data_IF_850246739216
#
_entry.id   IF_850246739216
#
_cell.length_a   1.000
_cell.length_b   1.000
_cell.length_c   1.000
_cell.angle_alpha   90.00
_cell.angle_beta   90.00
_cell.angle_gamma   90.00
#
_symmetry.space_group_name_H-M   'P 1'
#
loop_
_entity.id
_entity.type
_entity.pdbx_description
1 polymer ?
#
# COMPACT_ATOMS: atom_id res chain seq x y z
N UNK A 1 34.19 3.59 48.73
CA UNK A 1 33.78 3.82 48.58
C UNK A 1 33.49 4.18 48.24
N UNK A 2 33.07 4.37 47.43
CA UNK A 2 32.32 4.79 47.56
C UNK A 2 32.04 4.98 46.32
N UNK A 3 32.41 4.91 45.90
CA UNK A 3 32.05 5.29 45.09
C UNK A 3 31.89 4.99 44.35
N UNK A 4 31.55 3.89 44.19
CA UNK A 4 31.35 3.13 43.28
C UNK A 4 30.23 3.18 42.86
N UNK A 5 29.39 3.75 43.32
CA UNK A 5 27.80 3.77 42.96
C UNK A 5 27.70 4.82 42.43
N UNK A 6 28.20 5.68 42.50
CA UNK A 6 27.80 6.89 41.64
C UNK A 6 28.13 6.61 40.05
N UNK A 7 28.38 6.04 39.67
CA UNK A 7 28.72 5.17 38.55
C UNK A 7 27.46 4.59 38.12
N UNK A 8 26.64 3.98 39.13
CA UNK A 8 25.46 3.14 38.69
C UNK A 8 24.66 3.97 38.38
N UNK A 9 24.49 5.72 39.08
CA UNK A 9 23.62 6.37 38.77
C UNK A 9 23.75 6.62 37.01
N UNK A 10 24.73 6.86 37.16
CA UNK A 10 24.97 7.31 35.33
C UNK A 10 24.06 6.52 34.59
N UNK A 11 24.63 5.74 34.62
CA UNK A 11 24.21 4.18 33.54
C UNK A 11 22.72 4.66 33.47
N UNK A 12 22.16 4.72 34.79
CA UNK A 12 20.86 4.87 35.04
C UNK A 12 20.01 6.05 33.88
N UNK A 13 20.83 7.07 33.73
CA UNK A 13 20.90 8.10 33.15
C UNK A 13 20.85 8.13 31.92
N UNK A 14 21.86 7.32 31.23
CA UNK A 14 21.98 7.28 29.97
C UNK A 14 20.90 6.37 29.12
N UNK A 15 20.06 5.28 29.45
CA UNK A 15 18.87 4.41 29.97
C UNK A 15 18.01 5.49 28.76
N UNK A 16 17.79 6.76 30.02
CA UNK A 16 16.48 7.35 29.53
C UNK A 16 16.71 8.06 29.04
N UNK A 17 18.04 8.67 28.05
CA UNK A 17 18.13 9.21 27.00
C UNK A 17 17.66 7.99 25.64
N UNK A 18 18.30 7.19 25.55
CA UNK A 18 18.34 6.14 24.47
C UNK A 18 16.69 6.11 24.53
N UNK A 19 15.80 6.06 25.29
CA UNK A 19 14.53 5.89 25.34
C UNK A 19 13.25 6.83 24.64
N UNK A 20 14.25 7.76 24.86
CA UNK A 20 13.66 9.61 24.37
C UNK A 20 13.79 9.44 22.87
N UNK A 21 15.28 8.70 22.45
CA UNK A 21 15.33 8.58 21.03
C UNK A 21 14.49 7.82 20.41
N UNK A 22 13.66 6.72 20.97
CA UNK A 22 13.71 5.76 20.19
C UNK A 22 11.65 6.50 19.97
N UNK A 23 11.60 7.13 20.86
CA UNK A 23 9.69 7.66 20.96
C UNK A 23 9.69 8.79 19.97
N UNK A 24 10.96 9.20 19.56
CA UNK A 24 10.89 10.64 18.66
C UNK A 24 10.80 9.66 17.49
N UNK A 25 11.55 8.44 16.83
CA UNK A 25 11.70 8.16 15.59
C UNK A 25 10.35 7.13 15.44
N UNK A 26 9.67 7.03 16.60
CA UNK A 26 8.56 6.46 15.73
C UNK A 26 7.32 7.47 15.48
N UNK A 27 7.41 8.70 16.71
CA UNK A 27 6.55 9.30 15.99
C UNK A 27 6.44 10.45 15.36
N UNK A 28 7.89 10.54 14.20
CA UNK A 28 8.07 11.23 13.50
C UNK A 28 7.95 10.58 12.17
N UNK A 29 6.86 9.41 11.92
CA UNK A 29 6.32 9.15 10.99
C UNK A 29 5.23 10.09 10.14
N UNK A 30 4.86 10.38 9.60
CA UNK A 30 4.07 11.32 9.03
C UNK A 30 3.11 10.79 8.65
N UNK A 31 1.67 10.45 8.92
CA UNK A 31 0.81 9.22 8.90
C UNK A 31 0.38 9.58 7.09
N UNK A 32 0.44 8.15 6.61
CA UNK A 32 0.56 8.35 5.32
C UNK A 32 -1.37 8.55 5.02
N UNK A 33 -1.34 9.30 4.03
CA UNK A 33 -2.60 9.48 3.36
C UNK A 33 -3.77 7.94 2.75
N UNK A 34 -4.78 8.20 2.93
CA UNK A 34 -5.40 6.36 1.96
C UNK A 34 -5.17 6.34 0.70
N UNK A 35 -5.22 7.67 0.12
CA UNK A 35 -4.59 7.38 -1.52
C UNK A 35 -2.97 6.59 -1.62
N UNK A 36 -2.16 7.14 -1.04
CA UNK A 36 -1.12 6.86 -0.95
C UNK A 36 -0.30 5.52 0.09
N UNK A 37 -1.42 5.00 0.62
CA UNK A 37 -1.52 3.73 1.39
C UNK A 37 -1.78 2.64 0.11
N UNK A 38 -2.39 2.98 -1.04
CA UNK A 38 -2.74 1.73 -1.85
C UNK A 38 -1.90 2.13 -3.43
N UNK A 39 -1.55 0.95 -3.88
CA UNK A 39 -1.49 0.95 -5.65
C UNK A 39 -1.87 1.22 -6.21
N UNK A 40 -2.36 1.97 -7.19
CA UNK A 40 -3.29 2.01 -8.56
C UNK A 40 -2.89 1.73 -9.81
N UNK A 41 -3.19 0.86 -10.55
CA UNK A 41 -2.60 0.20 -11.35
C UNK A 41 -3.75 0.54 -12.51
N UNK A 42 -3.44 0.56 -14.28
CA UNK A 42 -4.24 0.59 -15.04
C UNK A 42 -3.81 -0.83 -15.89
N UNK A 43 -4.82 -1.37 -16.11
CA UNK A 43 -4.51 -2.94 -16.74
C UNK A 43 -5.54 -3.31 -17.94
N UNK A 44 -5.01 -2.66 -19.34
CA UNK A 44 -5.52 -2.45 -20.51
C UNK A 44 -6.97 -1.91 -19.85
N UNK A 45 -8.12 -2.23 -20.14
CA UNK A 45 -9.31 -1.27 -20.24
C UNK A 45 -9.58 -1.22 -18.75
N UNK A 46 -9.49 -1.98 -17.71
CA UNK A 46 -9.50 -2.03 -16.21
C UNK A 46 -8.29 -1.47 -15.05
N UNK A 47 -9.08 -1.08 -14.49
CA UNK A 47 -8.71 -0.15 -13.33
C UNK A 47 -8.61 -1.12 -11.73
N UNK A 48 -7.28 -1.01 -11.03
CA UNK A 48 -7.21 -1.37 -10.29
C UNK A 48 -7.01 -0.98 -9.01
N UNK A 49 -6.98 -1.63 -7.74
CA UNK A 49 -6.04 -0.63 -6.74
C UNK A 49 -5.55 -2.01 -5.30
N UNK A 50 -4.47 -1.57 -5.25
CA UNK A 50 -3.81 -2.85 -4.46
C UNK A 50 -3.75 -2.42 -3.59
N UNK A 51 -3.82 -3.39 -2.25
CA UNK A 51 -3.28 -3.29 -0.76
C UNK A 51 -2.96 -4.06 -0.83
N UNK A 52 -1.93 -3.99 0.94
CA UNK A 52 -1.48 -5.51 1.28
C UNK A 52 -2.03 -6.55 1.39
N UNK A 53 -3.88 -6.08 1.32
CA UNK A 53 -4.46 -7.27 1.65
C UNK A 53 -5.63 -7.39 1.31
N UNK A 54 -6.06 -6.50 -0.23
CA UNK A 54 -6.86 -6.35 -0.68
C UNK A 54 -6.52 -6.06 -2.53
N UNK A 55 -6.70 -6.33 -3.20
CA UNK A 55 -6.86 -6.57 -5.18
C UNK A 55 -8.47 -6.01 -5.08
N UNK A 56 -8.75 -4.75 -5.16
CA UNK A 56 -10.15 -4.20 -5.44
C UNK A 56 -9.92 -3.74 -7.42
N UNK A 57 -11.13 -4.29 -7.50
CA UNK A 57 -11.40 -4.10 -9.20
C UNK A 57 -12.89 -3.57 -9.37
N UNK A 58 -13.22 -3.70 -11.13
CA UNK A 58 -14.77 -3.04 -11.54
C UNK A 58 -14.99 -1.45 -10.33
N UNK A 59 -13.66 -0.57 -10.78
CA UNK A 59 -13.97 0.90 -10.51
C UNK A 59 -15.33 1.28 -11.42
N UNK A 60 -16.16 1.97 -10.22
CA UNK A 60 -17.16 2.65 -10.65
C UNK A 60 -17.02 4.02 -10.87
N UNK A 61 -17.05 4.66 -12.42
CA UNK A 61 -16.50 6.36 -12.19
C UNK A 61 -17.68 6.85 -11.75
N UNK A 62 -18.93 6.36 -11.38
CA UNK A 62 -19.73 7.22 -10.58
C UNK A 62 -19.46 7.65 -9.13
N UNK A 63 -19.52 6.71 -8.92
CA UNK A 63 -18.98 6.31 -7.12
C UNK A 63 -17.75 6.85 -6.47
N UNK A 64 -16.86 6.69 -7.92
CA UNK A 64 -15.22 7.06 -7.71
C UNK A 64 -14.86 5.52 -6.67
N UNK A 65 -15.63 4.21 -6.61
CA UNK A 65 -15.78 3.45 -5.76
C UNK A 65 -14.93 2.07 -6.13
N UNK A 66 -14.06 1.03 -5.62
CA UNK A 66 -13.93 0.03 -6.63
C UNK A 66 -15.04 -0.84 -6.00
N UNK A 67 -15.68 -1.82 -6.50
CA UNK A 67 -17.04 -2.87 -6.31
C UNK A 67 -16.87 -4.11 -5.89
N UNK A 68 -15.82 -4.66 -6.67
CA UNK A 68 -15.28 -5.93 -5.96
C UNK A 68 -13.71 -5.94 -5.25
N UNK A 69 -13.78 -6.45 -3.97
CA UNK A 69 -12.82 -6.68 -3.68
C UNK A 69 -12.15 -8.43 -3.61
N UNK A 70 -11.07 -8.67 -3.79
CA UNK A 70 -10.55 -10.00 -3.64
C UNK A 70 -9.49 -10.02 -2.24
N UNK A 71 -9.41 -10.99 -1.30
CA UNK A 71 -8.73 -11.33 -0.55
C UNK A 71 -7.13 -11.73 -1.38
N UNK A 72 -5.83 -10.73 -1.05
CA UNK A 72 -4.73 -11.35 -1.37
C UNK A 72 -4.35 -12.88 -0.45
N UNK A 73 -4.17 -14.12 -1.08
CA UNK A 73 -3.24 -15.08 -0.45
C UNK A 73 -2.36 -15.25 -0.29
N UNK A 74 -1.03 -14.39 -1.60
CA UNK A 74 -0.21 -14.39 -1.47
C UNK A 74 0.21 -12.86 -2.15
N UNK A 75 1.50 -12.64 -1.43
CA UNK A 75 1.74 -10.94 -1.66
C UNK A 75 3.34 -11.57 -1.57
N UNK A 76 3.88 -11.90 -2.90
CA UNK A 76 5.20 -12.42 -3.03
C UNK A 76 6.02 -11.25 -3.86
N UNK A 77 7.63 -11.64 -3.80
CA UNK A 77 8.79 -10.38 -4.38
C UNK A 77 7.46 -10.26 -5.95
N UNK A 78 7.59 -11.60 -6.52
CA UNK A 78 7.00 -11.52 -8.08
C UNK A 78 5.74 -11.47 -7.98
N UNK A 79 5.46 -12.63 -7.77
CA UNK A 79 3.59 -13.08 -7.88
C UNK A 79 2.57 -12.52 -6.57
N UNK A 80 1.74 -11.36 -6.73
CA UNK A 80 0.87 -12.19 -5.95
C UNK A 80 -0.53 -12.36 -6.53
N UNK A 81 -1.37 -12.82 -5.94
CA UNK A 81 -2.40 -13.55 -6.03
C UNK A 81 -3.24 -13.42 -5.14
N UNK A 82 -4.56 -13.65 -5.74
CA UNK A 82 -5.71 -12.71 -5.32
C UNK A 82 -6.93 -13.48 -6.08
N UNK A 83 -7.76 -14.30 -5.19
CA UNK A 83 -8.63 -15.63 -6.02
C UNK A 83 -8.36 -15.98 -7.18
N UNK A 84 -8.69 -15.88 -8.46
CA UNK A 84 -7.82 -16.29 -9.09
C UNK A 84 -7.25 -15.57 -10.31
N UNK A 85 -6.97 -14.24 -9.63
CA UNK A 85 -6.01 -13.41 -10.06
C UNK A 85 -4.55 -13.69 -9.74
N UNK A 86 -4.04 -13.69 -10.74
CA UNK A 86 -2.41 -13.52 -10.56
C UNK A 86 -2.13 -12.27 -11.26
N UNK A 87 -0.99 -11.43 -10.66
CA UNK A 87 -0.37 -10.28 -11.18
C UNK A 87 1.66 -10.19 -10.90
N UNK A 88 2.07 -10.46 -11.83
CA UNK A 88 3.12 -10.37 -11.85
C UNK A 88 3.95 -8.91 -11.58
N UNK A 89 4.62 -8.79 -10.75
CA UNK A 89 5.11 -7.57 -10.47
C UNK A 89 6.35 -7.29 -11.08
N UNK A 90 7.01 -7.99 -11.98
CA UNK A 90 8.26 -7.56 -12.68
C UNK A 90 7.72 -7.11 -13.88
N UNK A 91 6.63 -7.82 -14.30
CA UNK A 91 6.08 -8.07 -15.80
C UNK A 91 4.89 -7.00 -16.19
N UNK A 92 4.32 -6.81 -14.92
CA UNK A 92 2.89 -6.31 -14.77
C UNK A 92 1.61 -7.42 -15.41
N UNK A 93 2.20 -8.26 -15.80
CA UNK A 93 1.20 -9.34 -16.29
C UNK A 93 -0.10 -9.45 -16.06
N UNK A 94 -1.00 -9.24 -15.71
CA UNK A 94 -2.19 -9.89 -15.27
C UNK A 94 -2.84 -10.77 -15.56
N UNK A 95 -3.48 -11.65 -15.07
CA UNK A 95 -3.92 -13.21 -15.66
C UNK A 95 -5.30 -13.99 -14.81
N UNK A 96 -5.84 -14.17 -15.23
CA UNK A 96 -7.02 -14.67 -14.54
C UNK A 96 -7.61 -16.37 -15.12
N UNK A 97 -7.28 -17.23 -13.43
CA UNK A 97 -7.53 -18.29 -14.11
C UNK A 97 -6.53 -19.22 -15.13
N UNK A 98 -5.02 -18.83 -14.98
CA UNK A 98 -4.16 -19.00 -15.76
C UNK A 98 -3.98 -18.59 -17.23
N UNK A 99 -4.59 -17.31 -17.84
CA UNK A 99 -5.08 -16.70 -19.18
C UNK A 99 -4.90 -15.37 -18.70
N UNK A 100 -4.02 -14.56 -19.58
CA UNK A 100 -3.47 -13.31 -19.66
C UNK A 100 -5.10 -12.46 -19.37
N UNK A 101 -5.00 -11.95 -18.64
CA UNK A 101 -6.18 -10.29 -18.78
C UNK A 101 -5.85 -9.41 -19.15
N UNK A 102 -4.02 -8.87 -18.91
CA UNK A 102 -4.16 -7.73 -19.49
C UNK A 102 -2.62 -7.47 -18.82
N UNK A 103 -2.13 -6.44 -18.99
CA UNK A 103 -0.56 -6.02 -18.96
C UNK A 103 -1.10 -4.36 -17.92
N UNK A 104 -0.54 -4.58 -16.77
CA UNK A 104 -0.99 -3.52 -15.39
C UNK A 104 0.50 -2.62 -15.71
N UNK A 105 0.18 -0.95 -15.78
CA UNK A 105 1.22 -0.21 -15.30
C UNK A 105 0.52 0.42 -14.41
N UNK A 106 1.85 1.05 -13.44
CA UNK A 106 1.08 1.55 -12.46
C UNK A 106 0.63 2.90 -12.34
N UNK A 107 -0.60 4.06 -12.04
CA UNK A 107 -0.72 5.34 -12.24
C UNK A 107 -0.79 5.64 -11.16
N UNK A 108 -1.20 7.05 -10.79
CA UNK A 108 -1.36 7.84 -9.88
C UNK A 108 -2.89 8.16 -9.34
N UNK A 109 -3.43 7.59 -8.41
CA UNK A 109 -4.82 8.05 -8.03
C UNK A 109 -5.37 9.42 -8.87
N UNK A 110 -4.94 10.15 -9.59
CA UNK A 110 -5.59 11.18 -9.94
C UNK A 110 -5.45 10.73 -11.63
N UNK A 111 -5.14 9.48 -11.85
CA UNK A 111 -5.33 9.42 -13.04
C UNK A 111 -6.37 8.14 -13.78
N UNK A 112 -7.35 7.99 -12.17
CA UNK A 112 -8.23 7.24 -12.42
C UNK A 112 -9.26 8.14 -13.54
N UNK A 113 -10.16 7.19 -13.91
CA UNK A 113 -11.25 8.08 -14.94
C UNK A 113 -11.97 8.53 -13.81
N UNK A 114 -12.50 9.78 -14.74
CA UNK A 114 -13.49 10.52 -14.04
C UNK A 114 -14.73 11.46 -14.65
N UNK A 115 -15.99 11.36 -14.64
CA UNK A 115 -16.76 12.12 -15.09
C UNK A 115 -16.50 13.61 -15.73
N UNK A 116 -16.83 14.02 -16.89
CA UNK A 116 -16.46 15.36 -17.69
C UNK A 116 -17.19 16.48 -16.24
N UNK A 117 -16.82 17.53 -16.48
CA UNK A 117 -17.24 18.66 -15.09
C UNK A 117 -18.76 18.84 -14.92
N UNK A 118 -19.65 18.47 -15.55
CA UNK A 118 -20.89 17.95 -15.57
C UNK A 118 -21.18 16.69 -15.18
N UNK A 119 -20.39 15.63 -14.68
CA UNK A 119 -20.73 14.60 -14.43
C UNK A 119 -21.01 13.45 -15.74
N UNK A 120 -21.15 13.97 -16.68
CA UNK A 120 -21.27 13.66 -17.65
C UNK A 120 -19.86 12.75 -18.80
N UNK A 121 -20.10 11.73 -19.20
CA UNK A 121 -19.07 11.04 -20.12
C UNK A 121 -18.79 11.79 -21.09
N UNK A 122 -20.01 12.00 -21.33
CA UNK A 122 -19.46 13.09 -23.00
C UNK A 122 -20.71 14.03 -23.18
#
# INVERSE_FOLDING_TARGET
MKKFITNITRVTISYGKFLLMIMLLSSSGTPVKAEDAFTYLKCGTQYLRLSGVYLYKNYNIRTKKFMKDYEISKYGEVIIRAGYYTLNRDTGVLAYDGKQSGICEKINFNELPKLNAEGKKF
#
